data_IF_721325470179
#
_entry.id   IF_721325470179
#
_cell.length_a   1.000
_cell.length_b   1.000
_cell.length_c   1.000
_cell.angle_alpha   90.00
_cell.angle_beta   90.00
_cell.angle_gamma   90.00
#
_symmetry.space_group_name_H-M   'P 1'
#
loop_
_entity.id
_entity.type
_entity.pdbx_description
1 polymer ?
#
# COMPACT_ATOMS: atom_id res chain seq x y z
N UNK A 1 -14.40 13.88 -62.54
CA UNK A 1 -13.20 13.44 -63.18
C UNK A 1 -12.82 12.31 -62.08
N UNK A 2 -13.25 10.95 -61.70
CA UNK A 2 -12.84 9.74 -62.42
C UNK A 2 -11.71 9.48 -60.56
N UNK A 3 -12.02 8.27 -60.09
CA UNK A 3 -12.12 6.84 -60.64
C UNK A 3 -12.70 5.96 -59.09
N UNK A 4 -13.65 5.86 -58.85
CA UNK A 4 -14.04 4.64 -57.74
C UNK A 4 -13.00 3.23 -58.56
N UNK A 5 -12.16 2.71 -56.71
CA UNK A 5 -12.35 1.38 -56.83
C UNK A 5 -12.23 0.57 -55.28
N UNK A 6 -12.82 -0.17 -55.31
CA UNK A 6 -13.56 -1.26 -54.52
C UNK A 6 -12.40 -2.02 -54.60
N UNK A 7 -12.21 -3.49 -53.34
CA UNK A 7 -11.64 -4.73 -53.61
C UNK A 7 -10.71 -4.78 -52.60
N UNK A 8 -10.72 -5.63 -51.59
CA UNK A 8 -11.36 -7.00 -51.11
C UNK A 8 -10.97 -7.68 -50.03
N UNK A 9 -11.74 -7.92 -49.29
CA UNK A 9 -11.90 -8.71 -47.93
C UNK A 9 -11.46 -10.21 -48.26
N UNK A 10 -10.41 -10.70 -47.81
CA UNK A 10 -10.22 -11.62 -47.58
C UNK A 10 -10.19 -12.54 -46.30
N UNK A 11 -11.14 -13.18 -46.09
CA UNK A 11 -11.71 -14.21 -45.16
C UNK A 11 -11.05 -15.64 -45.46
N UNK A 12 -9.81 -15.33 -44.70
CA UNK A 12 -9.22 -16.85 -44.46
C UNK A 12 -9.77 -17.80 -42.89
N UNK A 13 -11.09 -18.57 -42.97
CA UNK A 13 -11.46 -19.55 -42.48
C UNK A 13 -10.61 -21.19 -42.58
N UNK A 14 -9.70 -21.31 -41.62
CA UNK A 14 -9.25 -22.05 -41.80
C UNK A 14 -9.47 -23.15 -40.91
N UNK A 15 -10.12 -24.10 -41.68
CA UNK A 15 -10.34 -25.75 -40.96
C UNK A 15 -10.30 -26.01 -39.43
N UNK A 16 -11.38 -26.64 -38.93
CA UNK A 16 -11.55 -27.19 -37.56
C UNK A 16 -11.39 -28.75 -37.81
N UNK A 17 -10.42 -29.55 -37.21
CA UNK A 17 -10.09 -31.14 -37.42
C UNK A 17 -11.25 -31.80 -36.23
N UNK A 18 -12.16 -32.64 -36.74
CA UNK A 18 -12.77 -33.45 -36.06
C UNK A 18 -12.00 -34.86 -35.85
N UNK A 19 -11.63 -35.47 -34.74
CA UNK A 19 -11.72 -36.86 -34.57
C UNK A 19 -12.74 -37.43 -33.50
N UNK A 20 -13.31 -37.92 -34.79
CA UNK A 20 -14.06 -39.22 -34.02
C UNK A 20 -13.21 -40.45 -33.76
N UNK A 21 -13.18 -40.96 -32.60
CA UNK A 21 -13.00 -42.61 -32.63
C UNK A 21 -14.20 -43.24 -31.64
N UNK A 22 -14.37 -44.10 -32.11
CA UNK A 22 -15.56 -44.84 -31.67
C UNK A 22 -15.17 -46.53 -31.43
N UNK A 23 -16.12 -47.28 -30.32
CA UNK A 23 -15.87 -48.46 -30.38
C UNK A 23 -15.33 -49.17 -29.82
N UNK A 24 -15.38 -50.38 -28.48
CA UNK A 24 -16.36 -51.33 -28.52
C UNK A 24 -16.99 -51.68 -26.56
N UNK A 25 -18.02 -51.69 -27.12
CA UNK A 25 -18.77 -52.57 -25.79
C UNK A 25 -18.18 -54.00 -26.00
N UNK A 26 -18.91 -54.91 -24.75
CA UNK A 26 -18.77 -56.17 -24.11
C UNK A 26 -17.83 -56.54 -22.92
N UNK A 27 -18.24 -57.10 -21.92
CA UNK A 27 -19.31 -57.31 -21.37
C UNK A 27 -18.68 -58.25 -20.29
N UNK A 28 -19.37 -58.05 -18.85
CA UNK A 28 -20.05 -59.19 -18.00
C UNK A 28 -19.05 -60.20 -17.51
N UNK A 29 -18.90 -60.46 -15.86
CA UNK A 29 -19.63 -60.32 -14.87
C UNK A 29 -18.62 -60.29 -13.79
N UNK A 30 -18.70 -59.71 -12.50
CA UNK A 30 -19.02 -60.13 -10.92
C UNK A 30 -19.95 -59.50 -9.91
N UNK A 31 -20.71 -59.90 -9.69
CA UNK A 31 -21.39 -59.14 -8.26
C UNK A 31 -20.30 -60.08 -6.92
N UNK A 32 -19.71 -58.86 -6.50
CA UNK A 32 -18.91 -58.89 -4.87
C UNK A 32 -19.27 -57.83 -4.21
N UNK A 33 -19.98 -57.97 -3.17
CA UNK A 33 -20.62 -57.46 -2.72
C UNK A 33 -19.65 -56.55 -1.25
N UNK A 34 -19.54 -55.28 -1.48
CA UNK A 34 -18.86 -54.43 -0.45
C UNK A 34 -19.26 -53.78 0.31
N UNK A 35 -19.52 -53.96 1.63
CA UNK A 35 -20.12 -53.27 2.96
C UNK A 35 -20.39 -51.48 2.51
N UNK A 36 -21.73 -50.80 3.06
CA UNK A 36 -22.04 -49.78 3.09
C UNK A 36 -20.98 -49.18 4.32
N UNK A 37 -19.81 -48.66 4.00
CA UNK A 37 -19.49 -47.61 4.93
C UNK A 37 -20.17 -46.74 4.65
N UNK A 38 -21.07 -46.43 6.20
CA UNK A 38 -21.32 -44.60 6.41
C UNK A 38 -20.59 -43.79 6.03
N UNK A 39 -20.45 -43.12 4.98
CA UNK A 39 -19.54 -42.04 5.08
C UNK A 39 -20.37 -40.99 5.36
N UNK A 40 -18.99 -40.63 6.73
CA UNK A 40 -19.36 -39.11 7.29
C UNK A 40 -18.76 -38.15 6.01
N UNK A 41 -19.77 -37.23 5.60
CA UNK A 41 -19.36 -36.32 4.90
C UNK A 41 -18.80 -35.12 6.22
N UNK A 42 -17.64 -35.03 6.28
CA UNK A 42 -17.06 -34.02 7.13
C UNK A 42 -17.07 -32.80 5.93
N UNK A 43 -17.91 -31.95 6.19
CA UNK A 43 -17.76 -30.66 6.32
C UNK A 43 -16.50 -30.18 6.34
N UNK A 44 -15.56 -29.96 4.93
CA UNK A 44 -14.29 -29.16 5.47
C UNK A 44 -14.31 -27.64 5.81
N UNK A 45 -14.44 -27.72 7.04
CA UNK A 45 -14.28 -25.98 7.52
C UNK A 45 -13.23 -25.20 6.64
N UNK A 46 -14.42 -24.23 6.16
CA UNK A 46 -13.46 -22.66 5.66
C UNK A 46 -12.48 -22.67 6.00
N UNK A 47 -12.33 -22.83 7.58
CA UNK A 47 -11.03 -22.76 8.55
C UNK A 47 -9.32 -23.29 7.47
N UNK A 48 -9.48 -24.38 7.43
CA UNK A 48 -8.29 -24.81 6.61
C UNK A 48 -7.84 -23.85 5.28
N UNK A 49 -8.98 -23.60 4.63
CA UNK A 49 -8.50 -22.60 3.76
C UNK A 49 -7.86 -21.28 4.47
N UNK A 50 -7.92 -20.52 5.21
CA UNK A 50 -7.48 -19.24 5.85
C UNK A 50 -6.67 -19.74 6.65
N UNK A 51 -5.94 -21.51 6.68
CA UNK A 51 -5.39 -22.04 8.43
C UNK A 51 -4.30 -22.80 7.85
N UNK A 52 -3.48 -22.19 7.38
CA UNK A 52 -1.80 -22.57 7.78
C UNK A 52 -0.71 -21.54 7.13
N UNK A 53 -0.61 -20.27 7.29
CA UNK A 53 0.32 -19.30 6.82
C UNK A 53 1.90 -19.18 7.45
N UNK A 54 2.02 -20.49 8.13
CA UNK A 54 3.23 -20.42 8.65
C UNK A 54 4.19 -21.15 8.51
N UNK A 55 5.05 -21.09 6.86
CA UNK A 55 5.87 -21.81 6.60
C UNK A 55 6.67 -20.81 5.32
N UNK A 56 6.09 -19.88 5.19
CA UNK A 56 6.65 -19.09 4.35
C UNK A 56 7.06 -17.42 4.63
N UNK A 57 8.01 -17.45 5.04
CA UNK A 57 9.13 -16.06 5.65
C UNK A 57 8.46 -14.70 4.65
N UNK A 58 7.79 -14.49 5.57
CA UNK A 58 7.11 -12.85 4.39
C UNK A 58 8.78 -12.71 3.44
N UNK A 59 8.41 -12.57 2.16
CA UNK A 59 9.21 -11.49 1.43
C UNK A 59 9.20 -10.48 1.71
N UNK A 60 8.10 -9.77 2.30
CA UNK A 60 8.48 -8.45 2.68
C UNK A 60 8.55 -8.16 4.39
N UNK A 61 9.63 -7.20 4.26
CA UNK A 61 9.49 -6.55 6.07
C UNK A 61 8.15 -6.08 6.45
N UNK A 62 7.97 -6.33 7.69
CA UNK A 62 7.18 -5.54 8.19
C UNK A 62 7.31 -4.23 8.54
N UNK A 63 5.82 -3.61 8.32
CA UNK A 63 6.47 -2.17 8.52
C UNK A 63 7.05 -1.19 8.82
N UNK A 64 6.82 -1.84 10.29
CA UNK A 64 7.93 -0.65 11.43
C UNK A 64 9.40 -1.34 11.43
N UNK A 65 9.52 -2.42 10.56
CA UNK A 65 11.54 -2.90 10.12
C UNK A 65 11.91 -2.21 8.92
N UNK A 66 10.67 -1.96 7.96
CA UNK A 66 10.75 -1.28 6.67
C UNK A 66 10.95 0.33 6.95
N UNK A 67 10.08 0.70 7.71
CA UNK A 67 10.06 2.53 7.68
C UNK A 67 9.99 2.30 9.79
N UNK A 68 11.35 3.05 10.05
CA UNK A 68 11.40 3.28 11.84
C UNK A 68 11.13 4.97 11.40
N UNK A 69 10.05 5.63 11.92
CA UNK A 69 9.54 6.66 11.97
C UNK A 69 9.32 7.61 13.77
N UNK A 70 10.16 8.25 14.02
CA UNK A 70 9.79 9.35 14.87
C UNK A 70 9.43 10.60 14.80
N UNK A 71 9.25 11.15 15.73
CA UNK A 71 8.80 12.64 15.77
C UNK A 71 9.20 13.34 17.34
N UNK A 72 9.63 14.38 16.74
CA UNK A 72 10.55 15.67 18.29
C UNK A 72 9.72 16.40 17.81
N UNK A 73 9.56 17.71 19.07
CA UNK A 73 9.45 19.08 19.08
C UNK A 73 10.10 20.25 19.88
N UNK A 74 10.71 21.16 19.12
CA UNK A 74 11.86 22.25 19.40
C UNK A 74 10.64 23.19 19.54
N UNK A 75 10.45 24.01 20.00
CA UNK A 75 10.09 25.87 20.29
C UNK A 75 10.97 26.45 19.33
N UNK A 76 10.22 27.60 18.76
CA UNK A 76 10.77 28.49 18.13
C UNK A 76 9.66 29.95 18.19
N UNK A 77 10.63 31.09 17.81
CA UNK A 77 9.98 32.46 17.93
C UNK A 77 8.43 32.63 17.24
N UNK A 78 8.17 31.47 16.23
CA UNK A 78 7.27 31.47 15.14
C UNK A 78 6.49 30.32 16.05
N UNK A 79 6.38 29.69 17.21
CA UNK A 79 5.55 28.50 17.55
C UNK A 79 6.32 27.39 17.90
N UNK A 80 6.18 25.91 17.39
CA UNK A 80 6.51 24.75 17.63
C UNK A 80 6.94 24.24 16.50
N UNK A 81 8.23 23.79 15.93
CA UNK A 81 8.87 22.91 14.85
C UNK A 81 8.38 21.23 15.67
N UNK A 82 7.47 20.84 14.74
CA UNK A 82 7.74 19.52 14.76
C UNK A 82 8.69 19.00 13.77
N UNK A 83 9.51 17.83 14.06
CA UNK A 83 10.73 17.21 13.05
C UNK A 83 10.10 15.78 13.40
N UNK A 84 9.84 15.30 11.78
CA UNK A 84 9.24 14.00 11.81
C UNK A 84 10.51 13.16 11.29
N UNK A 85 11.32 12.33 11.09
CA UNK A 85 12.25 11.38 11.04
C UNK A 85 12.16 10.08 10.27
N UNK A 86 12.16 9.89 8.82
CA UNK A 86 12.12 8.58 8.49
C UNK A 86 13.17 7.78 8.63
N UNK A 87 13.68 6.71 9.25
CA UNK A 87 14.45 6.19 8.82
C UNK A 87 14.14 4.72 7.63
N UNK A 88 14.24 4.78 6.15
CA UNK A 88 13.82 4.46 5.05
C UNK A 88 15.10 2.72 5.09
N UNK A 89 14.55 1.75 5.12
CA UNK A 89 15.49 0.38 5.05
C UNK A 89 15.78 0.58 3.29
N UNK A 90 16.71 0.09 2.85
CA UNK A 90 17.02 -0.22 1.64
C UNK A 90 16.04 -0.83 0.69
N UNK A 91 15.32 -0.48 -0.39
CA UNK A 91 14.27 -1.40 -1.02
C UNK A 91 13.02 -0.86 -0.59
N UNK A 92 12.94 0.17 -0.11
CA UNK A 92 11.27 0.87 0.53
C UNK A 92 11.69 2.22 -0.12
N UNK A 93 10.42 3.00 -0.58
CA UNK A 93 10.07 4.49 -0.13
C UNK A 93 8.93 5.14 0.45
N UNK A 94 9.35 6.13 0.50
CA UNK A 94 7.43 6.88 1.47
C UNK A 94 7.77 8.26 0.52
N UNK A 95 6.53 7.94 0.38
CA UNK A 95 5.42 9.21 -0.45
C UNK A 95 5.66 10.21 -0.07
N UNK A 96 6.11 11.40 -0.50
CA UNK A 96 6.21 12.69 0.03
C UNK A 96 5.00 13.45 -0.13
N UNK A 97 3.98 13.16 -0.79
CA UNK A 97 2.75 13.51 -0.58
C UNK A 97 1.63 13.08 0.10
N UNK A 98 1.89 11.73 0.63
CA UNK A 98 1.01 11.46 1.52
C UNK A 98 1.63 11.41 3.06
N UNK A 99 2.41 12.34 3.58
CA UNK A 99 2.97 12.53 4.97
C UNK A 99 1.50 13.97 5.23
N UNK A 100 1.06 13.61 5.80
CA UNK A 100 -0.34 14.52 6.38
C UNK A 100 0.09 14.89 7.82
N UNK A 101 -0.57 16.19 7.94
CA UNK A 101 -1.02 16.34 9.79
C UNK A 101 -2.58 16.53 10.20
N UNK A 102 -3.22 15.77 10.94
CA UNK A 102 -4.68 16.48 11.64
C UNK A 102 -3.81 16.51 13.13
N UNK A 103 -5.22 17.54 13.45
CA UNK A 103 -5.08 18.50 14.62
C UNK A 103 -6.27 19.34 14.79
N UNK A 104 -7.20 20.01 15.88
CA UNK A 104 -7.93 20.71 16.00
C UNK A 104 -7.93 21.75 15.82
N UNK A 105 -9.47 22.48 15.66
CA UNK A 105 -9.53 23.75 14.82
C UNK A 105 -8.41 24.71 15.64
N UNK A 106 -8.57 25.71 15.06
CA UNK A 106 -7.26 27.00 15.72
C UNK A 106 -6.23 26.59 15.77
N UNK A 107 -5.69 25.30 15.20
CA UNK A 107 -3.98 25.55 14.85
C UNK A 107 -3.88 25.41 13.47
N UNK A 108 -2.88 25.83 13.23
CA UNK A 108 -2.04 25.58 11.59
C UNK A 108 -1.12 25.29 11.75
N UNK A 109 -0.27 24.63 10.93
CA UNK A 109 0.76 24.40 10.48
C UNK A 109 1.42 24.63 8.74
N UNK A 110 2.53 24.88 8.91
CA UNK A 110 3.67 25.59 7.79
C UNK A 110 3.67 24.46 6.75
N UNK A 111 3.60 24.77 5.31
CA UNK A 111 3.93 23.63 4.33
C UNK A 111 5.39 23.06 5.01
N UNK A 112 5.40 21.42 4.81
CA UNK A 112 6.54 20.65 5.04
C UNK A 112 7.27 21.60 4.23
N UNK A 113 9.13 21.56 5.22
CA UNK A 113 10.47 21.74 4.01
C UNK A 113 10.84 20.05 4.96
N UNK A 114 11.51 19.75 3.95
CA UNK A 114 12.51 18.45 4.23
C UNK A 114 13.66 18.82 3.79
N UNK A 115 14.51 17.90 4.51
CA UNK A 115 15.66 17.80 4.42
C UNK A 115 17.18 17.07 3.49
N UNK A 116 16.02 16.82 2.62
CA UNK A 116 16.45 15.83 1.38
C UNK A 116 15.15 16.13 0.06
N UNK A 117 15.96 16.34 -1.19
CA UNK A 117 14.47 16.62 -2.14
C UNK A 117 14.25 14.91 -2.66
N UNK A 118 12.94 15.08 -3.17
CA UNK A 118 12.38 13.48 -3.52
C UNK A 118 13.21 13.15 -4.70
N UNK A 119 12.88 11.78 -5.11
CA UNK A 119 12.81 11.59 -6.28
C UNK A 119 11.45 11.21 -7.15
N UNK A 120 11.63 11.46 -8.39
CA UNK A 120 10.20 11.00 -9.04
C UNK A 120 10.33 9.41 -9.55
N UNK A 121 9.71 8.56 -8.98
CA UNK A 121 9.19 7.85 -9.80
C UNK A 121 7.92 7.21 -10.11
N UNK A 122 7.81 5.89 -11.39
CA UNK A 122 6.37 6.15 -12.09
C UNK A 122 5.95 5.12 -10.85
N UNK A 123 4.70 4.87 -9.84
CA UNK A 123 4.34 4.08 -9.32
C UNK A 123 3.07 3.51 -10.28
N UNK A 124 3.20 1.94 -10.08
CA UNK A 124 2.14 1.16 -11.10
C UNK A 124 0.66 1.89 -10.55
N UNK A 125 0.73 2.06 -9.39
CA UNK A 125 -1.13 2.78 -8.75
C UNK A 125 -1.56 3.63 -8.94
N UNK A 126 -0.23 5.03 -8.88
CA UNK A 126 -0.20 6.21 -8.67
C UNK A 126 0.16 7.20 -10.10
N UNK A 127 1.31 6.10 -10.52
CA UNK A 127 2.31 6.94 -11.98
C UNK A 127 2.92 7.68 -11.86
N UNK A 128 3.02 8.96 -11.93
CA UNK A 128 4.77 9.90 -11.76
C UNK A 128 4.26 10.46 -10.10
N UNK A 129 5.36 9.98 -9.18
CA UNK A 129 4.82 10.40 -7.73
C UNK A 129 5.92 11.44 -7.14
N UNK A 130 6.39 12.17 -6.46
CA UNK A 130 7.86 12.35 -5.69
C UNK A 130 7.83 11.46 -4.73
N UNK A 131 9.24 10.47 -4.25
CA UNK A 131 9.23 9.96 -2.90
C UNK A 131 10.56 10.01 -2.65
N UNK A 132 10.84 9.74 -1.23
CA UNK A 132 11.96 9.29 -0.69
C UNK A 132 12.63 8.07 -0.43
N UNK A 133 13.64 7.92 -1.01
CA UNK A 133 14.64 6.17 -0.69
C UNK A 133 15.46 6.42 0.16
N UNK A 134 16.31 7.93 0.74
CA UNK A 134 17.20 7.84 1.13
C UNK A 134 17.09 8.01 2.79
N UNK A 135 18.15 7.51 3.72
CA UNK A 135 18.10 7.36 4.90
C UNK A 135 17.97 8.37 5.91
N UNK A 136 16.98 8.52 6.68
CA UNK A 136 17.10 9.70 7.55
C UNK A 136 16.64 11.20 6.82
N UNK A 137 15.42 10.58 6.14
CA UNK A 137 15.03 11.83 6.06
C UNK A 137 14.07 12.63 7.26
N UNK A 138 14.37 13.97 7.29
CA UNK A 138 14.04 14.78 8.20
C UNK A 138 12.71 15.36 7.68
N UNK A 139 11.10 15.75 7.88
CA UNK A 139 10.43 16.49 7.38
C UNK A 139 10.06 17.60 8.69
N UNK A 140 10.14 19.05 8.33
CA UNK A 140 9.60 19.88 9.51
C UNK A 140 8.67 20.93 8.86
N UNK A 141 7.73 21.14 10.19
CA UNK A 141 6.81 22.16 10.01
C UNK A 141 6.70 22.50 10.88
N UNK A 142 6.22 24.24 10.81
CA UNK A 142 5.73 25.03 12.78
C UNK A 142 4.50 24.78 12.68
N UNK A 143 4.13 24.66 13.57
CA UNK A 143 2.74 24.94 14.30
C UNK A 143 2.82 25.61 15.05
N UNK A 144 1.26 26.46 14.91
CA UNK A 144 1.26 27.79 15.53
C UNK A 144 -0.57 27.77 16.01
N UNK A 145 -0.61 28.25 16.55
CA UNK A 145 -2.16 29.02 17.50
C UNK A 145 -2.76 29.96 16.48
N UNK A 146 -4.06 30.25 15.99
CA UNK A 146 -4.69 31.15 15.09
C UNK A 146 -4.79 32.58 15.84
N UNK A 147 -4.45 32.09 17.14
CA UNK A 147 -5.06 33.54 17.88
C UNK A 147 -3.67 33.87 19.06
N UNK A 148 -2.73 33.52 18.18
CA UNK A 148 -1.40 34.06 19.16
C UNK A 148 -0.59 33.27 20.38
N UNK A 149 -1.90 32.56 21.08
CA UNK A 149 -1.73 32.42 22.33
C UNK A 149 -0.96 30.93 22.63
N UNK A 150 -0.15 30.52 23.33
CA UNK A 150 0.23 29.34 23.65
C UNK A 150 -1.01 28.31 24.05
N UNK A 151 -0.61 26.53 23.36
CA UNK A 151 -1.66 25.69 23.57
C UNK A 151 -0.99 24.92 24.29
N UNK A 152 -1.46 23.89 25.02
CA UNK A 152 -0.59 22.52 26.02
C UNK A 152 -1.20 21.69 25.23
N UNK A 153 -1.13 20.26 24.98
CA UNK A 153 -1.17 18.63 25.13
C UNK A 153 -2.34 18.54 23.40
N UNK A 154 -1.78 19.68 22.56
CA UNK A 154 -2.75 19.73 21.34
C UNK A 154 -2.69 18.28 20.64
N UNK A 155 -3.34 17.41 20.58
CA UNK A 155 -3.43 16.10 20.09
C UNK A 155 -3.46 16.31 18.52
N UNK A 156 -2.00 15.69 17.97
CA UNK A 156 -1.36 15.75 16.66
C UNK A 156 -1.78 14.51 15.89
N UNK A 157 -2.05 14.15 14.88
CA UNK A 157 -2.11 12.88 13.84
C UNK A 157 -0.95 12.59 12.32
N UNK A 158 -0.17 12.58 13.14
CA UNK A 158 0.96 12.50 11.39
C UNK A 158 0.48 10.86 10.61
N UNK A 159 0.00 11.09 9.29
CA UNK A 159 -0.27 10.14 8.51
C UNK A 159 0.56 10.07 7.25
N UNK A 160 0.77 8.89 7.31
CA UNK A 160 1.76 9.16 6.17
C UNK A 160 1.94 7.27 5.88
N UNK A 161 2.76 7.19 4.41
CA UNK A 161 2.54 6.04 3.33
C UNK A 161 3.78 5.70 2.89
N UNK A 162 4.11 4.10 2.47
CA UNK A 162 5.15 3.97 2.11
C UNK A 162 5.10 2.55 1.49
N UNK A 163 6.18 2.63 0.24
CA UNK A 163 6.13 0.91 -0.41
C UNK A 163 7.05 0.15 -0.21
N UNK A 164 7.12 -0.94 -0.63
CA UNK A 164 8.54 -1.84 -1.34
C UNK A 164 8.75 -1.94 -2.36
N UNK A 165 9.82 -1.42 -3.44
CA UNK A 165 10.00 -1.51 -4.58
C UNK A 165 9.28 -2.97 -5.22
N UNK A 166 9.93 -4.03 -4.25
CA UNK A 166 9.65 -5.13 -5.03
C UNK A 166 7.67 -5.41 -5.32
N UNK A 167 7.17 -4.55 -4.99
CA UNK A 167 5.51 -4.51 -5.68
C UNK A 167 4.34 -4.56 -4.68
N UNK A 168 5.15 -3.92 -3.45
CA UNK A 168 4.04 -3.67 -2.28
C UNK A 168 3.56 -2.57 -1.32
N UNK A 169 2.47 -2.12 -1.39
CA UNK A 169 2.46 -0.87 -0.78
C UNK A 169 1.83 -1.08 0.49
N UNK A 170 2.36 -0.60 1.53
CA UNK A 170 1.91 -0.60 3.37
C UNK A 170 0.55 0.33 3.32
N UNK A 171 -0.16 -0.34 3.88
CA UNK A 171 -1.58 0.86 4.11
C UNK A 171 -0.92 2.23 4.77
N UNK A 172 -2.11 2.97 4.66
CA UNK A 172 -1.96 4.43 5.39
C UNK A 172 -1.77 4.40 7.03
N UNK A 173 -0.30 4.62 7.70
CA UNK A 173 0.14 4.36 8.78
C UNK A 173 -0.48 5.66 9.61
N UNK A 174 -0.45 6.42 10.55
CA UNK A 174 -1.25 7.10 11.84
C UNK A 174 -0.33 7.15 12.88
N UNK A 175 0.50 7.96 13.07
CA UNK A 175 1.16 8.23 14.44
C UNK A 175 0.76 9.30 15.64
N UNK A 176 -0.27 9.22 16.18
CA UNK A 176 -0.99 9.54 17.18
C UNK A 176 0.21 10.36 18.59
N UNK A 177 0.62 11.93 18.37
CA UNK A 177 1.22 12.36 19.47
C UNK A 177 0.38 13.43 20.19
N UNK A 178 1.12 14.25 21.03
CA UNK A 178 0.82 15.34 21.80
C UNK A 178 1.78 16.66 21.49
N UNK A 179 1.49 17.75 20.95
CA UNK A 179 2.88 19.07 21.00
C UNK A 179 2.49 20.41 21.55
N UNK A 180 2.71 20.44 22.27
CA UNK A 180 3.05 21.90 23.23
C UNK A 180 3.36 22.81 22.18
N UNK A 181 2.32 23.63 21.97
CA UNK A 181 2.65 24.93 20.77
C UNK A 181 3.04 26.68 21.99
N UNK A 182 4.15 26.82 21.57
CA UNK A 182 4.59 27.98 22.51
C UNK A 182 3.63 29.48 22.05
N UNK A 183 3.80 30.15 22.38
CA UNK A 183 3.05 31.38 22.03
C UNK A 183 4.49 32.06 20.95
N UNK A 184 3.77 32.57 19.90
CA UNK A 184 4.47 32.94 18.72
C UNK A 184 4.82 34.35 19.10
N UNK A 185 6.75 34.44 19.28
CA UNK A 185 7.30 35.89 20.02
C UNK A 185 6.88 37.08 19.05
N UNK A 186 6.34 38.05 19.55
CA UNK A 186 6.66 38.76 19.00
C UNK A 186 7.66 39.94 18.66
#
# INVERSE_FOLDING_TARGET
MFIKTATLVINKRLAKKSHLLAVSLIGTSLITGLSMASMSVQAAGLGELFGNNNAAQSKFLPVDKAFKVDSITNATSKGTQLSITFDITPGHYVYKDKLTLSFPKGISASPFRFSQSPISINDPTFGKVPVFTQKNIIATTTLSTNNGKGAKNVPVVIGWQGCAKAGLCYPPEKIKTTVNIGTAGK
#
